data_IF_584620190403
#
_entry.id   IF_584620190403
#
_cell.length_a   1.000
_cell.length_b   1.000
_cell.length_c   1.000
_cell.angle_alpha   90.00
_cell.angle_beta   90.00
_cell.angle_gamma   90.00
#
_symmetry.space_group_name_H-M   'P 1'
#
loop_
_entity.id
_entity.type
_entity.pdbx_description
1 polymer ?
#
# COMPACT_ATOMS: atom_id res chain seq x y z
N UNK A 1 11.68 7.69 59.42
CA UNK A 1 12.18 6.58 59.67
C UNK A 1 10.29 6.02 59.88
N UNK A 2 10.08 6.08 60.73
CA UNK A 2 8.28 5.98 61.13
C UNK A 2 7.41 6.43 60.16
N UNK A 3 7.60 7.38 59.76
CA UNK A 3 6.83 7.74 58.57
C UNK A 3 7.00 7.20 56.99
N UNK A 4 8.19 6.56 57.07
CA UNK A 4 8.24 5.67 55.75
C UNK A 4 7.64 4.14 55.75
N UNK A 5 7.71 3.69 57.20
CA UNK A 5 7.03 2.94 57.39
C UNK A 5 5.65 2.54 57.42
N UNK A 6 5.22 3.61 57.92
CA UNK A 6 3.59 4.03 57.67
C UNK A 6 3.00 4.14 56.28
N UNK A 7 3.99 4.40 55.40
CA UNK A 7 3.38 4.65 53.82
C UNK A 7 3.73 3.22 53.28
N UNK A 8 4.27 2.66 53.24
CA UNK A 8 4.30 1.18 53.10
C UNK A 8 3.57 0.63 53.49
N UNK A 9 3.04 0.58 54.58
CA UNK A 9 1.44 -0.55 54.95
C UNK A 9 0.31 -0.38 54.62
N UNK A 10 0.26 1.27 54.07
CA UNK A 10 -0.89 1.99 53.35
C UNK A 10 -1.10 1.50 51.84
N UNK A 11 0.02 1.22 51.24
CA UNK A 11 0.46 0.61 49.67
C UNK A 11 0.01 -0.57 50.06
N UNK A 12 0.30 -1.53 50.93
CA UNK A 12 0.19 -3.22 50.96
C UNK A 12 -1.44 -3.35 50.80
N UNK A 13 -2.07 -2.50 51.49
CA UNK A 13 -3.33 -2.82 52.08
C UNK A 13 -4.28 -2.37 50.98
N UNK A 14 -3.71 -1.34 49.83
CA UNK A 14 -4.14 -0.80 48.78
C UNK A 14 -4.29 -2.24 47.82
N UNK A 15 -3.40 -2.44 47.73
CA UNK A 15 -3.03 -3.28 46.45
C UNK A 15 -3.53 -4.37 47.03
N UNK A 16 -3.45 -4.91 48.06
CA UNK A 16 -4.18 -5.94 48.36
C UNK A 16 -6.27 -6.18 48.22
N UNK A 17 -6.88 -4.80 48.30
CA UNK A 17 -8.15 -4.39 47.85
C UNK A 17 -8.21 -4.41 46.55
N UNK A 18 -7.06 -4.27 46.01
CA UNK A 18 -7.32 -4.08 44.31
C UNK A 18 -7.15 -5.63 44.24
N UNK A 19 -6.26 -6.22 44.25
CA UNK A 19 -6.31 -7.87 44.31
C UNK A 19 -7.84 -8.61 44.24
N UNK A 20 -8.66 -8.24 45.56
CA UNK A 20 -9.23 -8.60 45.52
C UNK A 20 -10.71 -8.02 44.64
N UNK A 21 -10.67 -7.25 44.25
CA UNK A 21 -11.58 -6.73 43.52
C UNK A 21 -11.30 -7.35 41.78
N UNK A 22 -10.14 -7.74 41.54
CA UNK A 22 -10.10 -8.51 40.24
C UNK A 22 -10.49 -9.70 40.13
N UNK A 23 -10.44 -10.11 41.38
CA UNK A 23 -10.67 -11.60 41.73
C UNK A 23 -11.89 -11.73 41.38
N UNK A 24 -12.94 -11.01 42.35
CA UNK A 24 -14.33 -10.78 41.93
C UNK A 24 -14.85 -10.76 41.25
N UNK A 25 -14.27 -9.64 39.89
CA UNK A 25 -14.70 -9.34 38.68
C UNK A 25 -14.37 -10.39 37.60
N UNK A 26 -13.67 -11.32 37.73
CA UNK A 26 -12.89 -12.17 37.12
C UNK A 26 -14.20 -13.81 37.09
N UNK A 27 -14.17 -14.00 38.32
CA UNK A 27 -15.09 -14.76 38.59
C UNK A 27 -16.54 -14.11 38.27
N UNK A 28 -17.08 -13.19 38.26
CA UNK A 28 -18.41 -12.62 37.69
C UNK A 28 -18.50 -13.33 36.26
N UNK A 29 -17.37 -12.70 35.48
CA UNK A 29 -17.20 -12.63 34.63
C UNK A 29 -17.15 -14.46 33.90
N UNK A 30 -16.56 -15.06 34.47
CA UNK A 30 -16.87 -16.74 34.61
C UNK A 30 -17.87 -17.51 34.68
N UNK A 31 -19.02 -16.55 35.41
CA UNK A 31 -19.92 -16.93 35.77
C UNK A 31 -20.96 -16.79 35.07
N UNK A 32 -21.23 -15.14 34.15
CA UNK A 32 -21.96 -14.29 33.03
C UNK A 32 -21.30 -15.98 31.73
N UNK A 33 -20.39 -16.18 31.43
CA UNK A 33 -19.62 -17.23 30.20
C UNK A 33 -20.42 -18.27 30.62
N UNK A 34 -20.52 -19.08 31.45
CA UNK A 34 -20.88 -20.47 31.94
C UNK A 34 -22.08 -20.22 31.75
N UNK A 35 -22.98 -19.27 31.96
CA UNK A 35 -25.00 -19.58 32.35
C UNK A 35 -24.88 -19.36 30.29
N UNK A 36 -23.93 -18.22 29.91
CA UNK A 36 -24.31 -18.49 28.10
C UNK A 36 -24.00 -19.47 27.74
N UNK A 37 -23.16 -20.17 28.43
CA UNK A 37 -23.03 -21.62 27.08
C UNK A 37 -23.61 -22.87 27.59
N UNK A 38 -24.46 -22.60 29.10
CA UNK A 38 -25.46 -23.56 29.37
C UNK A 38 -26.52 -22.67 28.67
N UNK A 39 -26.92 -22.08 28.16
CA UNK A 39 -28.22 -21.48 27.19
C UNK A 39 -28.41 -21.74 26.18
N UNK A 40 -26.51 -22.04 25.54
CA UNK A 40 -26.60 -22.23 24.08
C UNK A 40 -26.83 -24.09 23.91
N UNK A 41 -26.10 -24.88 24.99
CA UNK A 41 -26.13 -26.42 25.01
C UNK A 41 -27.57 -26.81 25.45
N UNK A 42 -28.74 -25.81 26.27
CA UNK A 42 -29.87 -26.09 26.33
C UNK A 42 -30.85 -26.24 24.63
N UNK A 43 -30.13 -25.34 23.95
CA UNK A 43 -30.61 -25.64 23.16
C UNK A 43 -30.55 -27.07 22.15
N UNK A 44 -31.47 -28.04 22.14
CA UNK A 44 -31.02 -29.23 22.28
C UNK A 44 -32.66 -29.55 20.90
N UNK A 45 -32.24 -30.05 19.68
CA UNK A 45 -32.45 -30.79 18.74
C UNK A 45 -33.52 -31.74 18.58
N UNK A 46 -34.45 -31.43 19.09
CA UNK A 46 -36.02 -31.66 18.85
C UNK A 46 -36.86 -30.39 17.99
N UNK A 47 -36.75 -30.55 16.51
CA UNK A 47 -37.80 -30.58 15.36
C UNK A 47 -37.34 -30.18 14.28
N UNK A 48 -37.86 -30.40 13.02
CA UNK A 48 -37.76 -30.36 12.22
C UNK A 48 -38.01 -29.06 11.70
N UNK A 49 -37.16 -29.06 10.10
CA UNK A 49 -37.35 -27.12 9.38
C UNK A 49 -36.36 -26.12 9.70
N UNK A 50 -35.55 -25.58 9.98
CA UNK A 50 -34.77 -24.45 10.96
C UNK A 50 -35.29 -23.49 9.21
N UNK A 51 -36.41 -23.01 9.19
CA UNK A 51 -36.50 -21.31 8.44
C UNK A 51 -35.80 -20.77 9.22
N UNK A 52 -34.16 -20.66 8.76
CA UNK A 52 -33.36 -19.29 9.67
C UNK A 52 -34.51 -18.22 9.79
N UNK A 53 -34.56 -17.94 10.83
CA UNK A 53 -35.29 -16.31 11.30
C UNK A 53 -34.02 -15.21 10.57
N UNK A 54 -34.93 -14.67 9.14
CA UNK A 54 -34.19 -13.80 8.33
C UNK A 54 -34.19 -12.52 9.47
N UNK A 55 -32.79 -12.43 9.78
CA UNK A 55 -32.54 -11.18 9.64
C UNK A 55 -33.22 -10.25 9.16
N UNK A 56 -33.41 -9.05 9.73
CA UNK A 56 -34.83 -7.90 9.57
C UNK A 56 -34.19 -7.32 8.46
N UNK A 57 -34.91 -7.59 7.16
CA UNK A 57 -34.55 -6.57 6.02
C UNK A 57 -34.44 -5.25 6.72
N UNK A 58 -33.37 -4.55 5.89
CA UNK A 58 -33.17 -3.44 6.88
C UNK A 58 -33.58 -2.37 6.07
N UNK A 59 -35.13 -2.06 5.84
CA UNK A 59 -35.93 -0.64 5.88
C UNK A 59 -35.51 0.60 6.12
N UNK A 60 -35.20 1.20 5.58
CA UNK A 60 -34.94 2.80 5.41
C UNK A 60 -35.16 3.63 7.05
N UNK A 61 -35.71 2.89 7.61
CA UNK A 61 -35.60 3.68 8.61
C UNK A 61 -34.66 3.15 10.11
N UNK A 62 -34.05 2.06 9.59
CA UNK A 62 -32.33 1.76 10.00
C UNK A 62 -31.54 2.76 10.25
N UNK A 63 -31.55 3.96 9.35
CA UNK A 63 -30.56 4.98 9.04
C UNK A 63 -30.53 5.81 10.54
N UNK A 64 -31.26 5.84 11.05
CA UNK A 64 -31.87 6.79 12.54
C UNK A 64 -31.10 5.76 13.16
N UNK A 65 -31.08 4.69 13.51
CA UNK A 65 -30.54 4.02 14.65
C UNK A 65 -29.29 3.72 14.25
N UNK A 66 -28.51 3.92 13.32
CA UNK A 66 -27.52 3.54 13.18
C UNK A 66 -26.49 5.21 13.68
N UNK A 67 -27.27 6.24 13.22
CA UNK A 67 -26.66 7.87 13.88
C UNK A 67 -26.78 7.69 15.53
N UNK A 68 -27.56 6.52 15.97
CA UNK A 68 -27.57 6.59 17.96
C UNK A 68 -26.89 5.74 18.52
N UNK A 69 -26.01 5.21 17.89
CA UNK A 69 -25.02 4.05 18.77
C UNK A 69 -23.54 4.34 18.27
N UNK A 70 -22.56 5.52 18.57
CA UNK A 70 -20.98 5.29 18.26
C UNK A 70 -20.24 4.63 18.57
N UNK A 71 -20.61 3.62 19.80
CA UNK A 71 -19.59 2.83 20.53
C UNK A 71 -19.41 1.05 20.21
N UNK A 72 -20.15 0.63 19.49
CA UNK A 72 -19.64 -0.87 19.40
C UNK A 72 -19.54 -1.09 18.05
N UNK A 73 -18.53 0.54 17.43
CA UNK A 73 -17.82 -0.34 16.02
C UNK A 73 -16.49 -1.26 16.37
N UNK A 74 -15.59 -2.28 16.81
CA UNK A 74 -15.02 -2.77 17.21
C UNK A 74 -14.21 -2.90 15.87
N UNK A 75 -14.87 -3.66 14.88
CA UNK A 75 -13.57 -3.24 13.81
C UNK A 75 -13.37 -2.20 13.03
N UNK A 76 -13.50 -1.23 13.55
CA UNK A 76 -13.32 -0.36 12.85
C UNK A 76 -12.03 0.72 13.40
N UNK A 77 -11.58 0.94 14.85
CA UNK A 77 -10.59 0.39 15.54
C UNK A 77 -9.30 0.28 15.35
N UNK A 78 -10.25 -1.39 14.86
CA UNK A 78 -8.53 -2.29 14.22
C UNK A 78 -8.20 -1.61 12.83
N UNK A 79 -9.11 -1.27 12.22
CA UNK A 79 -8.77 -0.78 10.74
C UNK A 79 -8.07 0.44 10.49
N UNK A 80 -8.17 1.56 12.09
CA UNK A 80 -7.47 2.68 11.71
C UNK A 80 -5.88 1.99 12.41
N UNK A 81 -6.10 1.74 13.24
CA UNK A 81 -4.39 0.52 13.88
C UNK A 81 -3.96 0.32 13.20
N UNK A 82 -4.17 -0.98 11.40
CA UNK A 82 -4.23 -1.61 10.71
C UNK A 82 -3.46 -0.30 9.67
N UNK A 83 -3.86 0.40 9.49
CA UNK A 83 -3.87 1.85 7.97
C UNK A 83 -2.55 2.30 9.01
N UNK A 84 -2.59 2.42 9.83
CA UNK A 84 -1.28 3.18 10.87
C UNK A 84 -0.16 2.29 10.60
N UNK A 85 -0.28 1.05 10.94
CA UNK A 85 0.60 -0.02 10.98
C UNK A 85 1.15 -0.13 9.50
N UNK A 86 0.43 -0.15 8.76
CA UNK A 86 0.75 0.03 7.41
C UNK A 86 1.62 1.53 6.72
N UNK A 87 1.55 2.29 6.90
CA UNK A 87 1.56 3.73 6.81
C UNK A 87 3.19 3.35 7.39
N UNK A 88 3.20 3.19 8.54
CA UNK A 88 4.59 2.94 9.28
C UNK A 88 5.50 1.85 8.83
N UNK A 89 5.19 1.40 8.32
CA UNK A 89 5.88 -0.33 7.81
C UNK A 89 6.33 0.40 6.27
N UNK A 90 5.06 0.83 5.52
CA UNK A 90 5.60 1.62 4.05
C UNK A 90 7.28 2.87 4.18
N UNK A 91 6.72 3.70 5.14
CA UNK A 91 7.45 4.58 5.57
C UNK A 91 8.93 4.01 5.70
N UNK A 92 9.26 2.76 6.95
CA UNK A 92 10.01 2.87 7.20
C UNK A 92 10.96 1.94 6.18
N UNK A 93 10.18 1.19 5.28
CA UNK A 93 10.94 0.55 4.10
C UNK A 93 10.95 1.52 3.21
N UNK A 94 10.56 2.81 3.14
CA UNK A 94 10.95 3.85 2.13
C UNK A 94 12.31 4.04 2.22
N UNK A 95 11.96 4.77 3.76
CA UNK A 95 12.92 5.50 4.81
C UNK A 95 14.64 4.58 4.96
N UNK A 96 14.82 3.11 5.05
CA UNK A 96 15.56 1.93 4.68
C UNK A 96 16.25 1.94 3.06
N UNK A 97 15.54 2.30 1.94
CA UNK A 97 15.81 2.14 1.18
C UNK A 97 16.67 3.58 0.79
N UNK A 98 15.92 4.86 0.97
CA UNK A 98 16.64 5.85 0.24
C UNK A 98 17.95 6.61 1.41
N UNK A 99 17.66 5.46 2.85
CA UNK A 99 19.00 6.31 3.56
C UNK A 99 20.30 6.03 2.77
N UNK A 100 20.44 4.61 2.36
CA UNK A 100 21.59 4.08 1.54
C UNK A 100 22.10 5.03 0.43
N UNK A 101 21.13 5.24 -0.43
CA UNK A 101 21.58 5.91 -2.00
C UNK A 101 22.77 7.42 -1.83
N UNK A 102 22.48 8.17 -0.46
CA UNK A 102 23.50 9.32 -0.22
C UNK A 102 24.33 8.51 0.56
N UNK A 103 24.74 7.13 1.10
CA UNK A 103 26.15 6.91 1.45
C UNK A 103 26.99 6.30 0.24
N UNK A 104 26.15 5.92 -0.91
CA UNK A 104 26.58 4.78 -2.11
C UNK A 104 28.20 5.59 -2.16
N UNK A 105 28.41 6.51 -2.73
CA UNK A 105 29.65 7.55 -3.15
C UNK A 105 30.26 7.66 -2.03
N UNK A 106 30.29 7.81 -0.93
CA UNK A 106 31.18 7.95 0.34
C UNK A 106 31.55 6.80 0.41
N UNK A 107 30.75 5.87 0.56
CA UNK A 107 31.10 4.25 0.45
C UNK A 107 32.07 3.45 0.06
N UNK A 108 31.88 3.93 -1.69
CA UNK A 108 33.04 3.95 -2.18
C UNK A 108 34.62 4.19 -2.11
N UNK A 109 34.75 5.73 -1.75
CA UNK A 109 35.71 5.98 -1.63
C UNK A 109 36.04 5.68 -0.41
N UNK A 110 35.40 5.40 0.76
CA UNK A 110 35.83 5.23 2.22
C UNK A 110 36.38 3.54 2.07
N UNK A 111 36.24 2.76 1.36
CA UNK A 111 36.32 1.79 1.32
C UNK A 111 36.78 1.07 -0.20
N UNK A 112 37.52 1.67 -0.83
CA UNK A 112 37.99 1.38 -2.10
C UNK A 112 38.22 -0.57 -2.43
N UNK A 113 38.07 -1.25 -1.75
CA UNK A 113 38.23 -2.76 -1.67
C UNK A 113 36.68 -3.25 -2.13
N UNK A 114 35.41 -2.30 -2.29
CA UNK A 114 34.09 -2.63 -2.11
C UNK A 114 33.75 -2.51 -3.93
N UNK A 115 33.38 -3.75 -4.11
CA UNK A 115 33.02 -3.60 -5.38
C UNK A 115 31.92 -2.82 -6.13
N UNK A 116 31.58 -2.31 -7.37
CA UNK A 116 30.25 -1.98 -7.07
C UNK A 116 28.50 -3.20 -6.96
N UNK A 117 29.09 -4.09 -7.60
CA UNK A 117 28.46 -5.74 -6.90
C UNK A 117 28.23 -5.87 -5.91
N UNK A 118 29.27 -5.69 -4.69
CA UNK A 118 29.15 -5.58 -2.98
C UNK A 118 28.19 -4.13 -2.61
N UNK A 119 28.04 -3.12 -3.32
CA UNK A 119 26.99 -2.35 -3.02
C UNK A 119 26.04 -2.72 -3.59
N UNK A 120 25.43 -2.84 -4.51
CA UNK A 120 24.67 -4.13 -5.09
C UNK A 120 23.63 -4.59 -4.35
N UNK A 121 24.67 -5.36 -3.49
CA UNK A 121 24.50 -6.32 -2.50
C UNK A 121 23.65 -5.84 -1.17
N UNK A 122 23.99 -4.46 -0.95
CA UNK A 122 22.96 -3.58 0.00
C UNK A 122 22.05 -3.54 -0.49
N UNK A 123 21.65 -3.32 -1.89
CA UNK A 123 19.67 -3.18 -2.33
C UNK A 123 18.89 -4.99 -1.85
N UNK A 124 19.89 -6.35 -1.18
CA UNK A 124 19.51 -7.26 -0.79
C UNK A 124 19.45 -7.75 0.65
N UNK A 125 19.90 -5.98 1.57
CA UNK A 125 19.86 -5.76 2.65
C UNK A 125 18.19 -5.42 2.83
N UNK A 126 17.68 -4.65 1.89
CA UNK A 126 16.20 -4.20 2.02
C UNK A 126 15.46 -5.41 1.72
N UNK A 127 15.40 -6.32 1.18
CA UNK A 127 14.98 -7.56 1.20
C UNK A 127 14.85 -8.33 2.10
N UNK A 128 16.48 -8.70 2.70
CA UNK A 128 16.35 -8.55 4.01
C UNK A 128 15.54 -8.01 5.33
N UNK A 129 15.74 -7.15 5.44
CA UNK A 129 14.99 -5.65 6.38
C UNK A 129 13.37 -6.25 6.04
N UNK A 130 13.09 -6.61 4.98
CA UNK A 130 11.74 -6.48 4.74
C UNK A 130 11.28 -8.13 4.73
N UNK A 131 12.19 -9.26 4.39
CA UNK A 131 12.03 -9.90 5.67
C UNK A 131 11.40 -10.37 6.97
N UNK A 132 12.62 -9.64 7.51
CA UNK A 132 12.65 -9.92 8.81
C UNK A 132 11.54 -8.71 9.36
N UNK A 133 11.46 -7.77 8.99
CA UNK A 133 10.16 -6.90 9.91
C UNK A 133 8.73 -7.24 9.28
N UNK A 134 8.16 -7.67 7.79
CA UNK A 134 7.20 -8.09 7.27
C UNK A 134 6.67 -9.35 7.88
N UNK A 135 7.99 -10.62 8.26
CA UNK A 135 7.27 -11.93 8.78
C UNK A 135 6.21 -11.92 10.20
N UNK A 136 7.14 -11.10 10.82
CA UNK A 136 6.70 -11.33 12.23
C UNK A 136 5.33 -10.08 12.29
N UNK A 137 5.47 -9.29 11.26
CA UNK A 137 4.23 -8.56 11.09
C UNK A 137 2.73 -9.03 10.45
N UNK A 138 3.15 -10.07 9.50
CA UNK A 138 2.72 -10.62 9.03
C UNK A 138 1.85 -11.72 9.88
N UNK A 139 2.65 -12.69 10.72
CA UNK A 139 2.50 -13.47 11.70
C UNK A 139 1.39 -12.60 13.28
N UNK A 140 1.61 -11.42 13.47
CA UNK A 140 0.57 -11.07 14.19
C UNK A 140 -0.48 -10.39 13.38
N UNK A 141 -0.23 -10.04 11.73
CA UNK A 141 -1.63 -9.43 11.18
C UNK A 141 -2.60 -10.75 11.30
N UNK A 142 -2.04 -11.89 10.80
CA UNK A 142 -2.91 -13.49 10.68
C UNK A 142 -3.34 -13.36 12.08
N UNK A 143 -2.91 -13.73 13.12
CA UNK A 143 -3.58 -13.65 14.55
C UNK A 143 -4.51 -13.10 14.90
N UNK A 144 -4.65 -11.71 14.50
CA UNK A 144 -5.60 -10.65 14.64
C UNK A 144 -6.87 -10.17 13.66
N UNK A 145 -6.61 -11.29 12.20
CA UNK A 145 -7.72 -11.37 11.19
C UNK A 145 -7.15 -10.35 9.99
N UNK A 146 -6.07 -9.38 9.55
CA UNK A 146 -6.14 -8.28 9.21
C UNK A 146 -5.01 -8.40 8.29
N UNK A 147 -4.53 -9.16 6.99
CA UNK A 147 -4.44 -9.46 5.96
C UNK A 147 -3.11 -8.20 5.19
N UNK A 148 -2.96 -7.19 5.30
CA UNK A 148 -2.37 -6.12 5.19
C UNK A 148 -1.13 -6.43 4.90
N UNK A 149 -0.34 -7.10 4.67
CA UNK A 149 1.13 -7.48 4.96
C UNK A 149 1.54 -7.97 3.88
N UNK A 150 1.20 -8.57 2.69
CA UNK A 150 1.78 -9.39 1.91
C UNK A 150 2.16 -8.02 0.57
N UNK A 151 1.58 -6.81 0.33
CA UNK A 151 1.56 -5.73 -0.58
C UNK A 151 2.88 -5.13 -0.61
N UNK A 152 3.80 -4.86 0.45
CA UNK A 152 4.84 -4.56 0.81
C UNK A 152 6.42 -4.95 0.54
N UNK A 153 5.85 -6.36 0.08
CA UNK A 153 7.13 -7.40 -0.55
C UNK A 153 8.10 -7.20 -1.68
N UNK A 154 7.29 -5.93 -2.46
CA UNK A 154 7.67 -5.80 -3.53
C UNK A 154 8.36 -4.66 -4.21
N UNK A 155 7.75 -3.75 -3.75
CA UNK A 155 8.76 -2.53 -3.68
C UNK A 155 10.28 -3.02 -3.67
N UNK A 156 10.41 -4.24 -2.82
CA UNK A 156 11.99 -4.42 -2.52
C UNK A 156 12.67 -5.17 -3.96
N UNK A 157 11.87 -5.85 -4.81
CA UNK A 157 12.48 -6.82 -6.07
C UNK A 157 13.04 -6.21 -6.59
N UNK A 158 11.66 -5.11 -7.64
CA UNK A 158 11.72 -3.97 -8.29
C UNK A 158 13.07 -2.83 -7.78
N UNK A 159 13.58 -2.89 -6.80
CA UNK A 159 14.57 -2.09 -6.41
C UNK A 159 16.16 -2.79 -6.90
N UNK A 160 16.21 -4.06 -7.03
CA UNK A 160 17.14 -4.98 -6.88
C UNK A 160 17.83 -4.40 -8.25
N UNK A 161 17.21 -4.63 -9.13
CA UNK A 161 17.63 -3.87 -11.01
C UNK A 161 17.84 -2.56 -10.83
N UNK A 162 17.17 -1.54 -10.35
CA UNK A 162 17.11 -0.27 -10.64
C UNK A 162 18.58 0.49 -9.97
N UNK A 163 18.80 -0.23 -8.51
CA UNK A 163 20.05 -0.21 -8.01
C UNK A 163 20.97 -0.55 -8.74
N UNK A 164 21.15 -1.84 -9.13
CA UNK A 164 21.97 -2.29 -10.29
C UNK A 164 22.62 -1.74 -11.48
N UNK A 165 21.59 -1.54 -12.11
CA UNK A 165 21.54 -0.28 -13.02
C UNK A 165 22.06 0.87 -13.57
N UNK A 166 21.62 1.71 -12.20
CA UNK A 166 21.81 2.87 -11.77
C UNK A 166 23.80 3.06 -11.38
N UNK A 167 24.03 1.83 -10.72
CA UNK A 167 25.34 2.00 -9.98
C UNK A 167 26.61 1.60 -11.03
N UNK A 168 26.33 1.68 -12.05
CA UNK A 168 27.50 1.53 -12.97
C UNK A 168 27.84 2.83 -14.37
N UNK A 169 27.30 4.00 -14.03
CA UNK A 169 27.52 5.44 -15.14
C UNK A 169 28.08 6.43 -14.45
N UNK A 170 28.92 6.73 -14.34
CA UNK A 170 29.32 8.74 -14.51
C UNK A 170 28.68 8.83 -15.34
N UNK A 171 27.73 9.49 -14.81
CA UNK A 171 27.17 10.51 -16.00
C UNK A 171 27.84 11.33 -16.55
N UNK A 172 28.52 11.08 -17.82
CA UNK A 172 29.52 12.01 -18.31
C UNK A 172 28.61 12.88 -19.13
N UNK A 173 28.58 14.44 -19.82
CA UNK A 173 28.16 15.35 -20.00
C UNK A 173 27.47 15.14 -21.23
N UNK A 174 27.98 14.36 -21.80
CA UNK A 174 27.35 14.61 -23.46
C UNK A 174 26.03 13.61 -24.17
N UNK A 175 25.82 13.24 -22.92
CA UNK A 175 24.30 12.66 -23.70
C UNK A 175 22.75 13.00 -22.80
N UNK A 176 22.70 14.40 -22.66
CA UNK A 176 21.57 15.01 -21.82
C UNK A 176 20.28 15.00 -22.40
N UNK A 177 19.89 15.26 -24.06
CA UNK A 177 18.95 15.02 -24.90
C UNK A 177 18.47 13.54 -24.67
N UNK A 178 19.44 12.72 -25.14
CA UNK A 178 18.75 11.19 -24.83
C UNK A 178 18.12 10.78 -23.55
N UNK A 179 18.73 11.32 -22.26
CA UNK A 179 18.48 11.09 -21.11
C UNK A 179 16.96 11.27 -21.18
N UNK A 180 16.29 12.78 -21.62
CA UNK A 180 15.14 13.52 -21.64
C UNK A 180 14.11 13.02 -22.41
N UNK A 181 15.07 12.13 -23.92
CA UNK A 181 13.93 11.57 -24.50
C UNK A 181 13.24 10.01 -24.10
N UNK A 182 14.44 9.45 -22.98
CA UNK A 182 13.90 7.98 -22.16
C UNK A 182 13.11 8.71 -21.42
N UNK A 183 13.45 9.52 -20.22
CA UNK A 183 12.59 9.91 -19.64
C UNK A 183 10.83 10.27 -19.87
N UNK A 184 10.43 10.80 -21.14
CA UNK A 184 9.76 11.85 -21.59
C UNK A 184 8.84 10.70 -22.14
N UNK A 185 9.55 9.66 -22.71
CA UNK A 185 8.84 8.41 -23.43
C UNK A 185 7.91 7.38 -21.86
N UNK A 186 9.13 7.28 -21.21
CA UNK A 186 8.34 6.75 -19.95
C UNK A 186 7.07 7.31 -19.19
N UNK A 187 7.02 8.20 -19.02
CA UNK A 187 6.16 9.38 -18.95
C UNK A 187 4.52 9.23 -19.49
N UNK A 188 4.86 9.23 -20.60
CA UNK A 188 3.94 9.04 -21.93
C UNK A 188 3.83 7.79 -22.13
N UNK A 189 4.44 6.39 -21.57
CA UNK A 189 3.84 4.81 -21.09
C UNK A 189 3.29 4.99 -20.23
N UNK A 190 3.59 5.64 -18.77
CA UNK A 190 2.94 5.38 -17.76
C UNK A 190 1.32 6.75 -18.02
N UNK A 191 1.58 7.41 -18.44
CA UNK A 191 0.04 8.07 -19.13
C UNK A 191 -0.73 7.01 -19.77
N UNK A 192 -0.14 5.99 -20.29
CA UNK A 192 -1.41 5.40 -21.82
C UNK A 192 -1.48 4.44 -20.66
N UNK A 193 -0.77 3.63 -19.79
CA UNK A 193 -1.47 2.63 -18.85
C UNK A 193 -2.14 2.81 -17.93
N UNK A 194 -1.94 4.11 -16.96
CA UNK A 194 -2.91 4.42 -15.98
C UNK A 194 -4.37 4.69 -17.07
N UNK A 195 -4.19 5.34 -18.46
CA UNK A 195 -5.57 5.94 -19.18
C UNK A 195 -6.11 4.51 -19.15
N UNK A 196 -5.35 3.31 -19.64
CA UNK A 196 -5.67 1.79 -19.74
C UNK A 196 -6.20 1.05 -18.11
N UNK A 197 -5.45 1.69 -17.42
CA UNK A 197 -6.83 1.43 -16.27
C UNK A 197 -8.04 2.15 -15.73
N UNK A 198 -7.96 3.07 -16.06
CA UNK A 198 -9.08 4.19 -16.01
C UNK A 198 -10.20 3.33 -16.89
N UNK A 199 -9.79 2.79 -18.24
CA UNK A 199 -10.78 2.02 -18.87
C UNK A 199 -10.94 0.78 -18.62
N UNK A 200 -10.07 0.32 -17.63
CA UNK A 200 -10.00 -1.11 -17.26
C UNK A 200 -11.26 -1.17 -15.92
N UNK A 201 -11.15 -0.08 -15.21
CA UNK A 201 -11.85 0.23 -14.16
C UNK A 201 -12.94 0.88 -14.40
N UNK A 202 -13.44 1.24 -15.38
CA UNK A 202 -14.50 2.21 -16.12
C UNK A 202 -15.61 1.14 -17.03
N UNK A 203 -15.07 0.36 -17.38
CA UNK A 203 -15.61 -0.59 -18.72
C UNK A 203 -15.92 -2.14 -17.94
N UNK A 204 -14.82 -2.88 -17.66
CA UNK A 204 -14.51 -3.77 -17.04
C UNK A 204 -15.11 -4.13 -15.57
N UNK A 205 -14.85 -3.25 -14.72
CA UNK A 205 -14.98 -3.71 -13.77
C UNK A 205 -16.62 -3.85 -12.77
N UNK A 206 -16.52 -5.12 -12.61
CA UNK A 206 -18.16 -6.10 -12.52
C UNK A 206 -18.96 -4.89 -11.32
N UNK A 207 -19.93 -4.64 -11.88
CA UNK A 207 -21.29 -3.96 -11.11
C UNK A 207 -20.56 -4.60 -10.03
N UNK A 208 -21.07 -3.68 -8.54
CA UNK A 208 -21.17 -4.37 -7.96
C UNK A 208 -22.42 -5.32 -7.24
N UNK A 209 -21.27 -6.53 -6.74
CA UNK A 209 -22.14 -7.37 -6.84
C UNK A 209 -22.77 -7.28 -5.35
N UNK A 210 -24.55 -7.05 -5.05
CA UNK A 210 -25.32 -6.74 -4.18
C UNK A 210 -24.33 -7.55 -3.55
N UNK A 211 -24.19 -7.28 -2.07
CA UNK A 211 -23.36 -8.17 -0.66
C UNK A 211 -24.38 -8.85 -0.39
N UNK A 212 -25.62 -9.45 -0.84
CA UNK A 212 -26.85 -9.73 0.09
C UNK A 212 -26.54 -11.36 0.82
N UNK A 213 -25.77 -12.24 0.34
CA UNK A 213 -25.68 -13.67 0.03
C UNK A 213 -24.67 -14.55 0.80
N UNK A 214 -23.43 -14.03 0.95
CA UNK A 214 -22.32 -15.14 1.06
C UNK A 214 -21.23 -15.26 2.12
N UNK A 215 -21.35 -13.84 2.69
CA UNK A 215 -20.13 -13.70 3.93
C UNK A 215 -20.50 -14.28 5.44
N UNK A 216 -21.21 -15.09 5.57
CA UNK A 216 -21.89 -15.82 7.20
C UNK A 216 -21.59 -17.54 7.16
N UNK A 217 -20.78 -18.05 6.18
CA UNK A 217 -20.05 -19.07 6.11
C UNK A 217 -19.12 -19.28 6.55
N UNK A 218 -17.79 -18.23 5.95
CA UNK A 218 -16.52 -18.76 5.54
C UNK A 218 -15.38 -18.39 6.53
N UNK A 219 -16.26 -18.09 7.94
CA UNK A 219 -14.87 -18.09 8.75
C UNK A 219 -13.89 -18.77 9.50
N UNK A 220 -14.33 -19.80 9.25
CA UNK A 220 -14.25 -21.23 10.28
C UNK A 220 -13.11 -22.31 9.72
N UNK A 221 -13.20 -22.47 8.55
CA UNK A 221 -12.40 -23.51 7.88
C UNK A 221 -11.16 -23.65 6.71
N UNK A 222 -10.42 -22.67 6.72
CA UNK A 222 -8.97 -22.69 5.86
C UNK A 222 -7.91 -23.11 6.36
N UNK A 223 -8.37 -24.38 7.33
CA UNK A 223 -6.98 -25.23 7.57
C UNK A 223 -5.88 -25.57 6.71
N UNK A 224 -6.04 -25.33 5.58
CA UNK A 224 -4.93 -26.04 4.32
C UNK A 224 -4.77 -25.08 3.62
N UNK A 225 -3.90 -25.11 2.95
CA UNK A 225 -2.87 -24.19 1.91
C UNK A 225 -3.44 -24.58 0.43
N UNK A 226 -4.22 -24.17 0.18
CA UNK A 226 -4.79 -24.57 -1.54
C UNK A 226 -3.59 -24.41 -2.23
N UNK A 227 -3.83 -25.21 -3.02
CA UNK A 227 -3.03 -25.91 -4.27
C UNK A 227 -2.95 -24.94 -5.31
N UNK A 228 -1.71 -24.73 -5.58
CA UNK A 228 -1.50 -24.13 -7.14
C UNK A 228 -2.11 -23.80 -8.16
N UNK A 229 -2.75 -24.84 -8.43
CA UNK A 229 -3.75 -25.00 -9.53
C UNK A 229 -5.27 -24.97 -9.32
N UNK A 230 -5.47 -25.02 -8.21
CA UNK A 230 -7.09 -24.61 -7.82
C UNK A 230 -6.72 -23.07 -7.89
N UNK A 231 -5.58 -22.29 -6.77
CA UNK A 231 -5.18 -20.97 -7.10
C UNK A 231 -5.43 -20.19 -8.22
N UNK A 232 -4.78 -21.21 -10.35
CA UNK A 232 -5.02 -20.43 -11.29
C UNK A 232 -6.63 -20.32 -11.44
N UNK A 233 -7.02 -21.76 -11.11
CA UNK A 233 -9.14 -22.22 -11.69
C UNK A 233 -9.42 -21.10 -11.44
N UNK A 234 -9.19 -20.84 -9.82
CA UNK A 234 -10.29 -19.84 -9.13
C UNK A 234 -10.20 -18.42 -10.12
N UNK A 235 -8.68 -18.17 -10.43
CA UNK A 235 -8.63 -16.88 -10.96
C UNK A 235 -8.77 -16.85 -12.42
N UNK A 236 -8.96 -18.17 -13.20
CA UNK A 236 -9.39 -17.78 -14.51
C UNK A 236 -11.27 -17.86 -14.58
N UNK A 237 -11.88 -18.40 -13.19
CA UNK A 237 -13.20 -18.11 -13.14
C UNK A 237 -13.51 -17.09 -12.55
N UNK A 238 -13.04 -16.34 -11.79
CA UNK A 238 -12.67 -14.62 -11.55
C UNK A 238 -12.37 -13.58 -12.14
N UNK A 239 -12.99 -13.67 -13.35
CA UNK A 239 -12.89 -12.12 -14.39
C UNK A 239 -12.47 -11.31 -13.63
N UNK A 240 -13.08 -10.88 -12.79
CA UNK A 240 -13.12 -9.73 -11.58
C UNK A 240 -12.13 -8.86 -11.28
N UNK A 241 -11.87 -9.94 -10.40
CA UNK A 241 -10.26 -10.44 -9.63
C UNK A 241 -9.12 -10.07 -10.95
N UNK A 242 -9.23 -10.45 -11.90
CA UNK A 242 -8.07 -10.50 -13.13
C UNK A 242 -8.20 -8.89 -13.26
N UNK A 243 -9.15 -8.43 -13.72
CA UNK A 243 -9.36 -6.53 -14.15
C UNK A 243 -8.80 -5.98 -12.92
N UNK A 244 -9.28 -6.05 -11.37
CA UNK A 244 -8.66 -5.25 -10.53
C UNK A 244 -7.33 -5.44 -10.41
N UNK A 245 -6.55 -6.53 -10.34
CA UNK A 245 -5.52 -7.14 -10.75
C UNK A 245 -4.57 -6.53 -11.64
N UNK A 246 -4.80 -6.67 -12.85
CA UNK A 246 -4.56 -5.96 -14.03
C UNK A 246 -4.34 -4.22 -13.75
N UNK A 247 -5.45 -3.94 -13.30
CA UNK A 247 -5.77 -2.40 -12.93
C UNK A 247 -4.78 -1.78 -11.66
N UNK A 248 -4.52 -2.49 -10.85
CA UNK A 248 -3.30 -2.43 -9.59
C UNK A 248 -2.38 -2.58 -10.52
N UNK A 249 -2.10 -3.61 -11.04
CA UNK A 249 -0.56 -4.05 -11.37
C UNK A 249 0.03 -2.58 -12.58
N UNK A 250 -1.23 -2.05 -13.78
CA UNK A 250 -0.52 -1.56 -14.63
C UNK A 250 -0.74 0.19 -13.86
N UNK A 251 -1.12 0.69 -12.92
CA UNK A 251 -1.48 1.92 -12.08
C UNK A 251 0.35 1.61 -11.62
N UNK A 252 0.93 1.06 -11.11
CA UNK A 252 2.28 0.74 -10.12
C UNK A 252 3.28 0.43 -11.35
N UNK A 253 3.13 -0.29 -12.13
CA UNK A 253 4.68 -0.89 -12.64
C UNK A 253 5.26 0.65 -13.08
N UNK A 254 4.80 1.28 -13.51
CA UNK A 254 5.61 2.50 -13.84
C UNK A 254 5.93 3.72 -13.50
N UNK A 255 4.98 3.79 -12.21
CA UNK A 255 5.16 4.80 -11.71
C UNK A 255 6.02 5.03 -10.58
N UNK A 256 6.26 3.76 -10.20
CA UNK A 256 7.77 3.30 -9.18
C UNK A 256 8.80 3.40 -9.93
N UNK A 257 8.95 3.24 -11.30
CA UNK A 257 10.55 3.18 -11.95
C UNK A 257 10.85 4.55 -12.15
N UNK A 258 10.16 5.41 -12.72
CA UNK A 258 10.23 6.87 -12.83
C UNK A 258 10.45 7.49 -11.40
N UNK A 259 10.13 7.58 -10.21
CA UNK A 259 10.13 7.60 -9.04
C UNK A 259 11.76 7.43 -8.57
N UNK A 260 12.04 6.71 -9.12
CA UNK A 260 13.53 6.28 -9.24
C UNK A 260 14.31 6.83 -9.99
N UNK A 261 13.73 7.32 -10.60
CA UNK A 261 14.41 8.76 -11.75
C UNK A 261 14.35 9.92 -11.53
N UNK A 262 14.15 10.44 -10.70
CA UNK A 262 12.73 11.67 -10.50
C UNK A 262 14.27 12.88 -10.18
N UNK A 263 15.21 12.58 -9.38
CA UNK A 263 16.72 12.98 -9.34
C UNK A 263 17.28 13.42 -10.74
N UNK A 264 17.75 12.41 -11.09
CA UNK A 264 17.93 12.56 -13.05
C UNK A 264 17.09 12.72 -13.95
N UNK A 265 16.12 12.69 -13.59
CA UNK A 265 14.59 14.16 -14.34
C UNK A 265 14.92 15.22 -13.70
N UNK A 266 15.03 15.61 -12.60
CA UNK A 266 15.40 16.98 -12.21
C UNK A 266 16.86 17.37 -12.45
N UNK A 267 17.60 16.70 -12.34
CA UNK A 267 19.00 17.36 -12.71
C UNK A 267 19.18 17.30 -14.15
N UNK A 268 18.36 16.82 -15.31
CA UNK A 268 18.77 17.22 -16.86
C UNK A 268 17.58 17.62 -17.42
N UNK A 269 16.52 18.62 -16.35
CA UNK A 269 15.91 19.74 -16.65
C UNK A 269 16.36 21.01 -16.85
N UNK A 270 17.80 21.46 -17.86
CA UNK A 270 18.16 22.39 -18.02
C UNK A 270 17.39 23.50 -17.79
N UNK A 271 16.31 23.58 -17.29
CA UNK A 271 15.62 25.00 -16.52
C UNK A 271 15.68 25.26 -15.50
N UNK A 272 16.42 24.56 -14.29
CA UNK A 272 16.81 24.88 -13.14
C UNK A 272 17.72 25.89 -13.29
N UNK A 273 17.35 27.21 -13.23
CA UNK A 273 18.46 28.26 -12.98
C UNK A 273 19.16 27.67 -11.53
N UNK A 274 20.07 26.63 -11.47
CA UNK A 274 21.11 25.81 -10.35
C UNK A 274 22.18 27.50 -9.85
N UNK A 275 21.91 29.02 -10.49
CA UNK A 275 22.63 29.54 -10.51
C UNK A 275 21.71 31.40 -9.51
N UNK A 276 20.61 31.10 -9.45
CA UNK A 276 19.68 32.26 -8.91
C UNK A 276 19.11 32.51 -7.93
N UNK A 277 19.21 30.69 -6.97
CA UNK A 277 18.62 30.85 -6.10
C UNK A 277 19.76 30.25 -4.65
N UNK A 278 21.23 30.95 -4.97
CA UNK A 278 21.89 30.40 -3.86
C UNK A 278 22.06 31.27 -3.04
N UNK A 279 22.03 32.28 -3.23
CA UNK A 279 21.88 33.88 -2.56
C UNK A 279 20.64 33.82 -0.84
N UNK A 280 20.14 32.89 -1.04
CA UNK A 280 19.02 32.95 0.11
C UNK A 280 18.70 31.29 0.13
N UNK A 281 18.77 30.30 -0.01
CA UNK A 281 18.11 29.15 0.61
C UNK A 281 16.89 28.64 1.03
N UNK A 282 16.56 27.69 -0.51
CA UNK A 282 15.89 26.87 -0.21
C UNK A 282 16.24 26.03 -1.39
N UNK A 283 17.28 25.23 -1.69
CA UNK A 283 17.69 24.08 -2.59
C UNK A 283 15.94 23.32 -2.63
N UNK A 284 15.39 22.94 -3.11
CA UNK A 284 14.54 22.34 -3.72
C UNK A 284 14.89 21.12 -4.35
N UNK A 285 15.99 19.96 -3.40
CA UNK A 285 16.16 19.33 -4.03
C UNK A 285 15.50 17.95 -4.43
N UNK A 286 15.90 17.15 -5.33
CA UNK A 286 15.49 15.86 -5.65
C UNK A 286 14.74 15.10 -4.51
N UNK A 287 15.30 15.18 -3.29
CA UNK A 287 15.28 14.87 -2.18
C UNK A 287 13.91 14.96 -1.11
N UNK A 288 14.06 16.38 -1.65
CA UNK A 288 12.96 16.92 -0.69
C UNK A 288 11.70 16.71 -1.42
N UNK A 289 12.01 16.62 -2.77
CA UNK A 289 10.60 16.09 -3.86
C UNK A 289 9.72 14.68 -3.01
N UNK A 290 11.07 14.03 -3.72
CA UNK A 290 10.54 12.49 -2.87
C UNK A 290 10.07 12.29 -1.64
N UNK A 291 10.54 12.89 -0.33
CA UNK A 291 9.86 13.28 0.67
C UNK A 291 8.54 13.43 0.76
N UNK A 292 8.21 14.71 0.05
CA UNK A 292 6.90 15.25 0.03
C UNK A 292 5.98 14.65 -0.70
N UNK A 293 7.01 14.00 -2.00
CA UNK A 293 6.02 12.65 -2.27
C UNK A 293 5.25 11.64 -1.63
N UNK A 294 6.06 11.09 -0.63
CA UNK A 294 5.26 10.08 0.23
C UNK A 294 4.71 10.40 1.47
N UNK A 295 5.08 11.98 2.21
CA UNK A 295 3.88 11.91 3.22
C UNK A 295 2.80 12.52 2.66
N UNK A 296 2.21 13.19 1.64
CA UNK A 296 1.53 13.44 0.48
C UNK A 296 0.75 12.27 -0.17
N UNK A 297 1.18 11.11 -0.49
CA UNK A 297 0.90 10.00 -0.53
C UNK A 297 0.07 9.62 1.24
N UNK A 298 0.45 9.53 1.77
CA UNK A 298 0.38 8.80 3.25
C UNK A 298 -1.17 9.93 3.45
N UNK A 299 -1.23 11.09 3.42
CA UNK A 299 -2.01 11.59 3.66
C UNK A 299 -3.57 11.66 2.67
N UNK A 300 -3.03 10.99 1.33
CA UNK A 300 -4.05 11.34 0.32
C UNK A 300 -4.44 10.01 0.78
N UNK A 301 -3.77 8.88 0.92
CA UNK A 301 -4.49 7.42 1.02
C UNK A 301 -5.47 7.41 1.97
N UNK A 302 -4.63 8.12 3.35
CA UNK A 302 -6.12 8.52 4.80
C UNK A 302 -7.17 8.79 4.26
N UNK A 303 -7.20 10.03 4.03
CA UNK A 303 -8.09 10.97 3.26
C UNK A 303 -9.35 10.06 2.21
N UNK A 304 -8.64 9.57 1.72
CA UNK A 304 -9.38 9.02 0.32
C UNK A 304 -10.22 7.75 0.80
N UNK A 305 -9.50 7.12 1.77
CA UNK A 305 -10.08 5.60 2.07
C UNK A 305 -10.95 5.36 3.45
N UNK A 306 -10.82 7.54 3.75
CA UNK A 306 -12.00 7.72 4.61
C UNK A 306 -12.78 8.17 4.20
N UNK A 307 -13.08 8.66 3.25
CA UNK A 307 -14.14 9.18 2.31
C UNK A 307 -14.98 8.01 1.71
N UNK A 308 -13.85 7.24 1.14
CA UNK A 308 -14.66 5.96 0.42
C UNK A 308 -15.40 4.94 1.91
N UNK A 309 -14.80 4.65 2.97
CA UNK A 309 -15.47 4.28 3.66
C UNK A 309 -16.37 4.89 4.53
N UNK A 310 -16.59 6.08 4.39
CA UNK A 310 -17.87 7.08 4.97
C UNK A 310 -19.08 6.62 3.73
N UNK A 311 -18.83 6.85 2.60
CA UNK A 311 -20.36 5.88 1.78
C UNK A 311 -20.50 4.98 1.23
N UNK A 312 -20.92 3.70 2.12
CA UNK A 312 -20.83 2.24 1.39
C UNK A 312 -21.01 2.23 0.00
N UNK A 313 -20.45 1.22 -0.10
CA UNK A 313 -19.74 0.56 -1.72
C UNK A 313 -19.16 2.11 -2.94
N UNK A 314 -18.50 2.80 -2.32
CA UNK A 314 -18.30 4.22 -3.20
C UNK A 314 -16.87 3.80 -3.81
N UNK A 315 -15.73 2.66 -2.76
CA UNK A 315 -14.93 2.27 -3.47
C UNK A 315 -14.16 2.32 -4.69
N UNK A 316 -15.39 2.29 -5.47
CA UNK A 316 -15.03 1.77 -6.99
C UNK A 316 -15.12 3.50 -7.75
N UNK A 317 -15.89 4.42 -7.09
CA UNK A 317 -16.19 5.66 -7.23
C UNK A 317 -15.27 7.07 -6.88
N UNK A 318 -14.52 6.03 -5.79
CA UNK A 318 -13.14 7.32 -5.56
C UNK A 318 -11.80 6.67 -6.26
N UNK A 319 -11.93 5.77 -6.35
CA UNK A 319 -10.88 4.81 -6.96
C UNK A 319 -10.60 5.51 -9.00
N UNK A 320 -11.72 5.40 -9.34
CA UNK A 320 -12.03 6.26 -10.48
C UNK A 320 -11.92 7.68 -10.99
N UNK A 321 -12.12 8.52 -9.58
CA UNK A 321 -11.50 9.94 -9.22
C UNK A 321 -10.26 9.93 -9.54
N UNK A 322 -9.46 9.62 -8.36
CA UNK A 322 -8.18 9.23 -7.97
C UNK A 322 -7.59 8.64 -9.60
N UNK A 323 -7.76 7.86 -10.05
CA UNK A 323 -7.25 7.54 -11.22
C UNK A 323 -7.32 8.63 -12.25
N UNK A 324 -8.53 9.85 -12.99
CA UNK A 324 -9.00 10.68 -13.20
C UNK A 324 -8.14 11.39 -13.40
N UNK A 325 -8.10 12.23 -12.02
CA UNK A 325 -7.21 13.40 -11.70
C UNK A 325 -5.67 12.88 -11.52
N UNK A 326 -5.62 11.59 -10.95
CA UNK A 326 -3.72 11.03 -11.22
C UNK A 326 -3.53 11.15 -12.98
N UNK A 327 -4.05 10.46 -13.84
CA UNK A 327 -3.94 10.79 -14.88
C UNK A 327 -4.03 12.07 -15.59
N UNK A 328 -4.65 12.88 -15.29
CA UNK A 328 -4.83 14.63 -15.63
C UNK A 328 -3.64 15.12 -15.47
N UNK A 329 -3.53 14.84 -14.07
CA UNK A 329 -2.00 15.99 -13.72
C UNK A 329 -0.68 15.38 -14.30
N UNK A 330 -0.60 13.57 -14.71
CA UNK A 330 0.13 12.82 -15.63
C UNK A 330 0.45 13.60 -16.72
N UNK A 331 -0.38 13.81 -16.94
CA UNK A 331 -0.93 14.10 -18.86
C UNK A 331 0.08 15.78 -18.57
N UNK A 332 -0.20 16.84 -17.73
CA UNK A 332 0.42 17.49 -17.10
C UNK A 332 1.83 17.94 -17.10
N UNK A 333 2.35 16.39 -16.47
CA UNK A 333 3.70 16.53 -16.37
C UNK A 333 4.35 16.59 -17.00
N UNK A 334 4.01 15.40 -18.41
CA UNK A 334 4.05 15.20 -19.58
C UNK A 334 4.10 16.76 -20.41
N UNK A 335 3.39 16.89 -20.42
CA UNK A 335 2.99 18.84 -21.02
C UNK A 335 4.23 19.56 -20.37
N UNK A 336 4.71 19.54 -19.28
CA UNK A 336 5.34 20.59 -18.48
C UNK A 336 6.82 19.90 -18.90
N UNK A 337 7.10 18.87 -19.51
CA UNK A 337 8.78 18.52 -19.89
C UNK A 337 8.87 18.59 -21.09
N UNK A 338 7.59 18.81 -22.15
CA UNK A 338 7.66 19.08 -23.68
C UNK A 338 7.73 20.71 -23.57
N UNK A 339 6.98 21.21 -22.79
CA UNK A 339 6.23 22.72 -23.27
C UNK A 339 7.73 23.76 -22.53
N UNK A 340 8.30 23.44 -22.00
CA UNK A 340 9.57 23.95 -20.96
C UNK A 340 8.92 25.03 -20.22
N UNK A 341 8.17 24.78 -19.08
CA UNK A 341 7.23 25.56 -18.19
C UNK A 341 7.80 25.50 -17.15
N UNK A 342 7.79 26.78 -16.31
CA UNK A 342 8.75 27.03 -15.62
C UNK A 342 8.50 25.56 -14.40
N UNK A 343 9.60 25.47 -13.55
CA UNK A 343 9.92 23.99 -12.73
C UNK A 343 9.37 24.28 -11.67
N UNK A 344 8.85 25.60 -11.02
CA UNK A 344 8.18 25.00 -9.58
C UNK A 344 6.45 24.51 -10.09
N UNK A 345 5.85 24.33 -11.41
CA UNK A 345 4.58 23.71 -11.78
C UNK A 345 4.98 22.71 -11.93
N UNK A 346 6.08 22.23 -12.75
CA UNK A 346 6.43 20.72 -12.82
C UNK A 346 6.61 19.73 -11.13
N UNK A 347 7.07 20.47 -10.20
CA UNK A 347 7.27 19.80 -9.23
C UNK A 347 5.78 20.15 -8.20
N UNK A 348 5.37 20.85 -8.28
CA UNK A 348 3.61 20.92 -8.10
C UNK A 348 2.65 19.62 -8.15
N UNK A 349 2.79 19.85 -9.96
CA UNK A 349 2.03 18.53 -11.01
C UNK A 349 2.33 17.50 -10.83
N UNK A 350 3.88 16.91 -10.13
CA UNK A 350 4.43 16.11 -9.85
C UNK A 350 3.84 15.40 -8.44
N UNK A 351 3.62 15.97 -7.43
CA UNK A 351 3.51 16.03 -6.38
C UNK A 351 1.85 15.83 -6.20
N UNK A 352 1.16 16.30 -7.38
CA UNK A 352 -0.08 15.47 -7.07
C UNK A 352 -0.22 14.85 -7.66
N UNK A 353 -0.15 14.29 -9.01
CA UNK A 353 -0.34 13.35 -10.15
C UNK A 353 0.26 11.83 -9.39
N UNK A 354 1.13 11.92 -8.76
CA UNK A 354 1.91 10.21 -8.04
C UNK A 354 0.90 9.80 -7.22
N UNK A 355 0.97 10.76 -5.99
CA UNK A 355 0.03 10.44 -4.54
C UNK A 355 -1.11 10.14 -5.50
N UNK A 356 -2.04 10.50 -5.79
CA UNK A 356 -3.75 10.55 -6.47
C UNK A 356 -3.07 9.10 -7.04
N UNK A 357 -2.36 9.17 -7.93
CA UNK A 357 -1.84 7.26 -8.42
C UNK A 357 -1.82 6.27 -7.53
N UNK A 358 -0.99 6.39 -5.96
CA UNK A 358 -0.78 5.55 -5.53
C UNK A 358 -1.99 5.37 -4.33
N UNK A 359 -2.60 6.83 -4.32
CA UNK A 359 -3.79 6.52 -3.11
C UNK A 359 -4.71 5.23 -3.96
N UNK A 360 -4.65 5.32 -5.03
CA UNK A 360 -6.01 4.80 -5.78
C UNK A 360 -5.58 3.33 -5.71
N UNK A 361 -4.62 2.72 -5.33
CA UNK A 361 -3.71 1.40 -4.94
C UNK A 361 -4.42 0.54 -3.47
N UNK A 362 -4.63 1.99 -2.68
CA UNK A 362 -5.53 1.07 -1.36
C UNK A 362 -6.89 1.02 -1.82
N UNK A 363 -7.09 1.79 -2.45
CA UNK A 363 -8.59 1.32 -2.64
C UNK A 363 -8.90 0.20 -3.59
N UNK A 364 -8.49 0.11 -4.99
CA UNK A 364 -8.13 -1.21 -5.65
C UNK A 364 -7.42 -2.44 -5.03
N UNK A 365 -6.93 -2.66 -3.91
CA UNK A 365 -6.33 -3.22 -2.73
C UNK A 365 -7.86 -3.33 -1.75
N UNK A 366 -8.72 -2.84 -1.22
CA UNK A 366 -9.62 -3.09 -0.84
C UNK A 366 -10.61 -3.87 -1.47
N UNK A 367 -10.75 -3.56 -2.93
CA UNK A 367 -11.95 -4.16 -3.81
C UNK A 367 -11.78 -5.29 -4.34
N UNK A 368 -9.46 -6.06 -4.12
CA UNK A 368 -9.27 -7.05 -4.59
C UNK A 368 -9.79 -8.45 -3.01
N UNK A 369 -9.70 -7.04 -1.80
CA UNK A 369 -10.20 -8.08 -0.88
C UNK A 369 -11.50 -8.53 -1.28
N UNK A 370 -12.50 -7.68 -1.66
CA UNK A 370 -13.89 -7.31 -1.64
C UNK A 370 -14.58 -8.73 -2.45
N UNK A 371 -13.41 -8.72 -3.88
CA UNK A 371 -13.66 -9.47 -4.64
C UNK A 371 -13.06 -10.91 -4.40
N UNK A 372 -12.06 -11.17 -3.45
CA UNK A 372 -11.26 -12.20 -3.35
C UNK A 372 -11.95 -13.62 -3.49
N UNK A 373 -13.22 -14.20 -3.05
CA UNK A 373 -14.16 -15.14 -3.39
C UNK A 373 -13.97 -15.72 -4.56
N UNK A 374 -13.96 -17.16 -4.50
CA UNK A 374 -13.35 -18.33 -3.82
C UNK A 374 -11.76 -18.44 -3.13
N UNK A 375 -11.10 -17.34 -3.38
CA UNK A 375 -9.64 -17.72 -2.81
C UNK A 375 -9.68 -16.86 -1.44
N UNK A 376 -9.01 -17.06 -0.55
CA UNK A 376 -8.84 -16.66 1.04
C UNK A 376 -8.16 -15.31 0.35
N UNK A 377 -8.34 -14.16 0.90
CA UNK A 377 -8.13 -12.51 0.50
C UNK A 377 -6.49 -12.86 0.57
N UNK A 378 -5.79 -13.34 1.65
CA UNK A 378 -4.27 -13.27 1.71
C UNK A 378 -4.13 -13.40 0.11
N UNK A 379 -4.55 -15.00 -0.08
CA UNK A 379 -3.93 -15.30 -1.10
C UNK A 379 -4.31 -14.86 -2.61
N UNK A 380 -5.26 -13.80 -2.79
CA UNK A 380 -5.33 -12.81 -4.12
C UNK A 380 -4.61 -11.98 -3.92
N UNK A 381 -4.64 -11.34 -3.00
CA UNK A 381 -3.28 -10.41 -2.54
C UNK A 381 -2.20 -10.51 -3.04
N UNK A 382 -1.80 -11.36 -2.16
CA UNK A 382 -0.38 -12.32 -2.60
C UNK A 382 -0.40 -12.30 -4.39
N UNK A 383 -0.90 -12.93 -4.97
CA UNK A 383 -1.18 -12.89 -6.39
C UNK A 383 -1.28 -12.23 -6.83
N UNK A 384 -1.73 -11.18 -7.00
CA UNK A 384 -1.72 -9.38 -7.87
C UNK A 384 -0.48 -9.14 -7.15
N UNK A 385 -0.19 -8.96 -6.26
CA UNK A 385 1.32 -8.17 -5.77
C UNK A 385 2.49 -9.73 -6.98
N UNK A 386 2.49 -10.38 -6.60
CA UNK A 386 3.63 -11.23 -7.54
C UNK A 386 3.36 -10.60 -9.12
N UNK A 387 1.95 -10.84 -9.19
CA UNK A 387 2.06 -9.84 -11.00
C UNK A 387 2.33 -8.45 -11.07
N UNK A 388 2.63 -7.91 -10.25
CA UNK A 388 2.77 -6.42 -10.20
C UNK A 388 4.80 -6.78 -10.30
N UNK A 389 5.55 -7.93 -9.78
CA UNK A 389 6.71 -7.76 -9.84
C UNK A 389 6.82 -8.17 -10.78
N UNK A 390 5.71 -9.26 -11.96
CA UNK A 390 6.49 -9.47 -13.27
C UNK A 390 6.58 -8.44 -13.98
N UNK A 391 5.16 -7.92 -13.78
CA UNK A 391 5.29 -6.54 -14.85
C UNK A 391 6.37 -5.31 -14.42
N UNK A 392 6.67 -5.01 -13.32
CA UNK A 392 8.06 -4.25 -12.50
C UNK A 392 9.43 -4.66 -13.12
N UNK A 393 9.53 -6.26 -13.08
CA UNK A 393 10.73 -6.51 -14.36
C UNK A 393 10.81 -6.43 -15.39
N UNK A 394 9.56 -6.57 -16.16
CA UNK A 394 9.29 -6.40 -17.39
C UNK A 394 9.52 -5.16 -17.62
N UNK A 395 9.30 -3.96 -17.04
CA UNK A 395 9.51 -2.35 -17.38
C UNK A 395 10.62 -2.26 -17.53
N UNK A 396 11.74 -2.90 -16.21
CA UNK A 396 12.85 -2.54 -16.30
C UNK A 396 13.99 -3.64 -17.27
N UNK A 397 13.22 -4.43 -17.86
CA UNK A 397 14.13 -5.03 -18.74
C UNK A 397 13.65 -4.57 -20.18
N UNK A 398 12.49 -3.92 -20.34
CA UNK A 398 12.14 -3.10 -21.53
C UNK A 398 13.67 -2.17 -21.47
N UNK A 399 13.63 -1.19 -20.57
CA UNK A 399 14.12 -0.24 -20.41
C UNK A 399 15.82 -0.62 -20.43
N UNK A 400 16.23 -1.59 -19.69
CA UNK A 400 17.62 -2.08 -20.01
C UNK A 400 17.71 -2.34 -22.01
N UNK A 401 16.99 -2.88 -22.61
CA UNK A 401 16.97 -3.51 -24.03
C UNK A 401 16.84 -2.45 -24.88
N UNK A 402 15.85 -0.95 -24.56
CA UNK A 402 15.59 -0.28 -25.68
C UNK A 402 16.58 0.60 -25.53
N UNK A 403 17.98 1.27 -24.68
CA UNK A 403 18.86 1.79 -25.03
C UNK A 403 19.93 1.66 -25.69
N UNK A 404 19.99 0.57 -26.64
CA UNK A 404 20.81 0.03 -27.79
C UNK A 404 20.69 0.72 -29.36
N UNK A 405 19.49 1.07 -29.58
CA UNK A 405 19.03 1.73 -30.52
C UNK A 405 19.39 3.08 -30.97
N UNK A 406 20.41 4.05 -31.50
CA UNK A 406 20.51 4.69 -32.27
C UNK A 406 19.37 5.01 -32.77
N UNK A 407 18.13 5.43 -32.54
CA UNK A 407 17.60 6.18 -33.75
C UNK A 407 17.90 7.29 -34.55
N UNK A 408 19.11 6.82 -35.46
CA UNK A 408 19.07 7.88 -36.66
C UNK A 408 18.10 8.34 -37.40
N UNK A 409 17.66 9.68 -36.62
CA UNK A 409 16.67 9.80 -37.13
C UNK A 409 17.25 10.70 -38.25
N UNK A 410 16.71 10.94 -39.49
CA UNK A 410 17.37 11.49 -41.46
C UNK A 410 17.18 12.92 -40.51
#
# INVERSE_FOLDING_TARGET
MADEAAKDHDLIARTKKVSELVKESYNDLLKSRSKLLLELADINDDHDDFTIPSTPCYSDLSFRHLLKRPTEVLYRESRVFIIVLMSVTFSVQMFSRDIWIPFFEPALVAFPAWSQISLALLSFWNVIMCALLMVPSCIVINKYGCLTSSSLMGSATGLLVAIVLQASQPLSSSNSARCKTIVTSLMYICFAMNTACLLLVYVWFPKEYSYSKQSKTSSTTWKYIPSVMFVLQAISKNIGLVYIALSYVCSNAYSWPWYQMIDVTFSKMDYLPVSRFSEGGYHVTGENCRFWMIVQTCILTLVVCWFADSVADSNKFYALICHFFGSAFLLCVVWTVTSRQNPSYFVSRVMLAFPLQWATQSLLYQMIADNAYPLPENVAVGLVHVLKMIFETFVYLVMAIIPEHPLELP
#
